data_IF_026525977140
#
_entry.id   IF_026525977140
#
_cell.length_a   1.000
_cell.length_b   1.000
_cell.length_c   1.000
_cell.angle_alpha   90.00
_cell.angle_beta   90.00
_cell.angle_gamma   90.00
#
_symmetry.space_group_name_H-M   'P 1'
#
loop_
_entity.id
_entity.type
_entity.pdbx_description
1 polymer ?
#
# COMPACT_ATOMS: atom_id res chain seq x y z
N UNK A 1 20.90 34.25 -28.48
CA UNK A 1 21.93 35.18 -28.92
C UNK A 1 22.30 35.59 -27.85
N UNK A 2 22.62 35.65 -26.99
CA UNK A 2 23.86 35.27 -25.72
C UNK A 2 25.36 34.99 -25.53
N UNK A 3 24.76 33.38 -25.99
CA UNK A 3 25.89 33.15 -26.56
C UNK A 3 26.84 33.29 -27.49
N UNK A 4 26.52 33.87 -28.87
CA UNK A 4 27.11 34.45 -29.87
C UNK A 4 27.74 36.25 -29.37
N UNK A 5 26.89 36.68 -28.72
CA UNK A 5 27.19 38.12 -28.58
C UNK A 5 28.49 37.91 -27.74
N UNK A 6 28.88 36.79 -26.18
CA UNK A 6 30.00 36.35 -25.86
C UNK A 6 31.29 36.27 -26.72
N UNK A 7 31.12 36.13 -27.55
CA UNK A 7 32.23 35.63 -28.41
C UNK A 7 32.84 37.10 -29.23
N UNK A 8 32.20 37.61 -29.87
CA UNK A 8 32.70 38.89 -30.56
C UNK A 8 31.33 39.64 -30.78
N UNK A 9 31.26 41.08 -30.27
CA UNK A 9 30.09 41.82 -30.70
C UNK A 9 29.31 41.93 -31.43
N UNK A 10 30.29 41.69 -32.73
CA UNK A 10 30.23 42.22 -34.02
C UNK A 10 28.77 40.48 -35.24
N UNK A 11 29.12 39.85 -34.20
CA UNK A 11 28.22 38.61 -34.25
C UNK A 11 27.13 38.18 -34.26
N UNK A 12 26.15 39.64 -33.39
CA UNK A 12 25.01 39.75 -32.95
C UNK A 12 24.47 40.89 -33.40
N UNK A 13 24.87 41.52 -34.50
CA UNK A 13 24.57 42.77 -35.31
C UNK A 13 24.19 42.33 -36.67
N UNK A 14 22.70 42.38 -37.21
CA UNK A 14 22.52 41.78 -38.02
C UNK A 14 22.61 42.82 -39.51
N UNK A 15 22.99 44.26 -39.12
CA UNK A 15 23.54 44.65 -40.50
C UNK A 15 25.22 45.29 -40.41
N UNK A 16 26.12 44.46 -39.57
CA UNK A 16 27.12 45.02 -39.57
C UNK A 16 28.33 44.33 -40.06
N UNK A 17 29.82 44.20 -40.43
CA UNK A 17 30.46 43.10 -40.78
C UNK A 17 30.48 42.32 -39.58
N UNK A 18 30.79 40.91 -39.51
CA UNK A 18 31.08 40.07 -39.43
C UNK A 18 32.94 40.01 -38.75
N UNK A 19 32.97 39.76 -37.80
CA UNK A 19 34.81 39.50 -37.53
C UNK A 19 35.08 38.18 -37.89
N UNK A 20 35.98 37.98 -39.16
CA UNK A 20 35.93 36.59 -39.46
C UNK A 20 37.71 36.13 -39.48
N UNK A 21 38.59 36.98 -38.35
CA UNK A 21 39.65 36.62 -37.64
C UNK A 21 39.89 35.09 -37.29
N UNK A 22 41.52 34.65 -37.03
CA UNK A 22 41.48 33.44 -36.72
C UNK A 22 40.90 33.01 -35.63
N UNK A 23 41.34 34.06 -34.19
CA UNK A 23 40.96 34.17 -33.16
C UNK A 23 38.67 33.82 -32.62
N UNK A 24 38.61 34.75 -33.43
CA UNK A 24 37.15 34.43 -34.13
C UNK A 24 36.55 33.07 -34.03
N UNK A 25 37.34 33.01 -35.06
CA UNK A 25 36.77 31.28 -35.97
C UNK A 25 36.78 29.99 -34.40
N UNK A 26 38.29 30.81 -33.85
CA UNK A 26 38.94 29.62 -32.74
C UNK A 26 37.73 29.67 -31.39
N UNK A 27 37.05 30.57 -31.44
CA UNK A 27 36.66 30.62 -30.15
C UNK A 27 35.00 30.10 -30.81
N UNK A 28 34.65 30.21 -31.47
CA UNK A 28 33.58 29.63 -32.25
C UNK A 28 33.46 28.47 -32.28
N UNK A 29 34.37 27.81 -32.41
CA UNK A 29 35.09 26.36 -32.50
C UNK A 29 34.63 25.72 -31.25
N UNK A 30 35.23 26.44 -30.30
CA UNK A 30 35.22 25.97 -28.72
C UNK A 30 33.79 26.25 -28.34
N UNK A 31 33.00 27.14 -28.24
CA UNK A 31 31.55 27.19 -28.13
C UNK A 31 30.78 26.65 -28.89
N UNK A 32 30.79 26.20 -30.56
CA UNK A 32 30.17 25.01 -30.90
C UNK A 32 30.54 23.77 -30.18
N UNK A 33 31.68 23.50 -29.89
CA UNK A 33 31.74 22.18 -28.88
C UNK A 33 31.33 21.93 -27.45
N UNK A 34 31.44 23.48 -27.09
CA UNK A 34 30.44 23.53 -25.37
C UNK A 34 29.05 23.25 -25.96
N UNK A 35 28.67 23.70 -26.77
CA UNK A 35 27.07 23.52 -27.41
C UNK A 35 26.91 21.74 -27.47
N UNK A 36 27.69 21.26 -27.80
CA UNK A 36 27.85 20.14 -28.55
C UNK A 36 27.63 19.25 -27.39
N UNK A 37 28.66 19.41 -26.25
CA UNK A 37 28.68 18.57 -24.79
C UNK A 37 27.33 19.07 -23.81
N UNK A 38 26.42 20.14 -23.85
CA UNK A 38 25.21 20.22 -23.06
C UNK A 38 24.60 19.59 -23.78
N UNK A 39 24.31 19.31 -25.13
CA UNK A 39 23.15 18.93 -25.68
C UNK A 39 23.14 17.49 -25.83
N UNK A 40 24.17 16.79 -25.63
CA UNK A 40 24.46 15.63 -24.95
C UNK A 40 24.10 14.91 -23.54
N UNK A 41 24.85 15.86 -22.41
CA UNK A 41 24.18 15.96 -20.95
C UNK A 41 22.78 15.68 -21.29
N UNK A 42 22.31 17.12 -21.67
CA UNK A 42 20.70 16.89 -21.56
C UNK A 42 19.94 16.35 -22.18
N UNK A 43 20.40 15.47 -23.27
CA UNK A 43 19.63 14.39 -24.59
C UNK A 43 19.62 12.63 -23.35
N UNK A 44 21.20 12.59 -22.42
CA UNK A 44 21.09 11.50 -21.79
C UNK A 44 20.19 11.61 -20.51
N UNK A 45 19.99 12.86 -19.75
CA UNK A 45 19.27 12.98 -18.96
C UNK A 45 17.82 13.20 -19.32
N UNK A 46 17.45 13.26 -20.59
CA UNK A 46 16.00 13.26 -21.00
C UNK A 46 15.61 11.57 -21.16
N UNK A 47 16.67 11.08 -21.90
CA UNK A 47 16.40 10.05 -22.03
C UNK A 47 16.23 8.93 -20.87
N UNK A 48 17.37 8.67 -19.30
CA UNK A 48 17.06 8.23 -18.17
C UNK A 48 15.81 8.73 -17.51
N UNK A 49 15.22 10.06 -17.23
CA UNK A 49 13.94 10.50 -17.37
C UNK A 49 12.99 9.54 -18.00
N UNK A 50 12.72 9.78 -19.72
CA UNK A 50 11.65 9.16 -20.24
C UNK A 50 11.81 7.59 -19.77
N UNK A 51 12.81 6.79 -19.70
CA UNK A 51 13.03 5.34 -18.90
C UNK A 51 12.15 5.00 -17.82
N UNK A 52 12.64 6.24 -16.79
CA UNK A 52 11.90 5.77 -15.46
C UNK A 52 10.40 5.95 -15.58
N UNK A 53 10.12 7.08 -16.41
CA UNK A 53 9.25 7.42 -16.86
C UNK A 53 8.32 6.48 -16.98
N UNK A 54 8.48 5.98 -18.09
CA UNK A 54 7.96 4.52 -18.61
C UNK A 54 7.46 3.19 -17.95
N UNK A 55 8.79 2.81 -16.83
CA UNK A 55 8.89 1.68 -15.14
C UNK A 55 7.71 2.21 -15.02
N UNK A 56 7.31 3.97 -14.32
CA UNK A 56 6.66 3.65 -13.47
C UNK A 56 4.88 3.92 -14.16
N UNK A 57 5.05 4.15 -15.38
CA UNK A 57 3.55 3.79 -16.26
C UNK A 57 3.15 2.49 -15.69
N UNK A 58 4.22 1.30 -16.23
CA UNK A 58 4.06 -0.22 -16.39
C UNK A 58 3.56 -0.47 -15.03
N UNK A 59 4.48 0.14 -14.28
CA UNK A 59 4.24 -0.27 -12.92
C UNK A 59 2.99 0.06 -12.06
N UNK A 60 2.80 1.37 -12.23
CA UNK A 60 0.84 2.03 -11.85
C UNK A 60 0.00 1.64 -12.71
N UNK A 61 -0.03 0.82 -13.97
CA UNK A 61 -1.11 1.30 -14.66
C UNK A 61 -1.39 2.24 -15.11
N UNK A 62 -0.66 3.01 -15.67
CA UNK A 62 -1.02 4.64 -15.84
C UNK A 62 -1.53 4.81 -16.90
N UNK A 63 -3.29 5.20 -17.02
CA UNK A 63 -4.08 5.75 -18.48
C UNK A 63 -3.19 5.77 -19.82
N UNK A 64 -3.44 5.30 -20.69
CA UNK A 64 -3.15 5.70 -22.11
C UNK A 64 -3.15 7.84 -22.10
N UNK A 65 -4.34 7.93 -21.80
CA UNK A 65 -4.51 9.51 -22.25
C UNK A 65 -3.00 10.27 -21.15
N UNK A 66 -2.41 9.84 -20.09
CA UNK A 66 -2.15 10.60 -19.28
C UNK A 66 -0.99 9.91 -19.95
N UNK A 67 -0.56 8.69 -20.31
CA UNK A 67 0.77 8.74 -21.21
C UNK A 67 1.03 9.42 -22.49
N UNK A 68 -0.15 9.68 -22.91
CA UNK A 68 -0.35 10.30 -24.52
C UNK A 68 0.36 11.90 -24.37
N UNK A 69 0.49 12.63 -23.16
CA UNK A 69 0.90 14.01 -22.63
C UNK A 69 2.27 13.48 -23.04
N UNK A 70 3.02 12.85 -23.02
CA UNK A 70 4.50 12.74 -23.02
C UNK A 70 5.08 11.79 -23.81
N UNK A 71 4.22 11.77 -25.02
CA UNK A 71 4.84 10.23 -26.47
C UNK A 71 5.94 10.89 -26.71
N UNK A 72 5.83 12.08 -26.78
CA UNK A 72 7.16 12.77 -27.37
C UNK A 72 8.41 12.43 -26.48
N UNK A 73 8.40 12.61 -25.33
CA UNK A 73 9.82 12.11 -24.33
C UNK A 73 10.13 10.86 -24.48
N UNK A 74 9.34 9.72 -24.73
CA UNK A 74 8.98 8.28 -24.88
C UNK A 74 9.86 7.76 -25.76
N UNK A 75 9.10 8.95 -27.43
CA UNK A 75 10.10 8.60 -28.15
C UNK A 75 11.47 8.79 -28.76
N UNK A 76 12.27 9.62 -27.70
CA UNK A 76 13.22 9.87 -27.57
C UNK A 76 14.51 9.07 -27.18
N UNK A 77 14.06 7.57 -25.77
CA UNK A 77 14.65 7.01 -25.11
C UNK A 77 15.80 6.36 -26.15
N UNK A 78 15.88 5.69 -26.75
CA UNK A 78 16.48 5.40 -28.20
C UNK A 78 17.08 6.23 -29.42
N UNK A 79 16.92 7.99 -29.52
CA UNK A 79 16.87 8.70 -30.12
C UNK A 79 18.65 9.06 -30.23
N UNK A 80 19.56 9.42 -31.66
CA UNK A 80 20.40 9.60 -31.61
C UNK A 80 20.80 11.33 -31.65
N UNK A 81 21.56 11.49 -31.35
CA UNK A 81 21.87 13.08 -30.99
C UNK A 81 21.26 14.11 -32.49
N UNK A 82 21.42 13.16 -33.51
CA UNK A 82 20.91 13.37 -34.71
C UNK A 82 19.73 13.82 -34.92
N UNK A 83 19.27 13.07 -34.52
CA UNK A 83 17.93 12.80 -34.60
C UNK A 83 16.66 13.45 -33.55
N UNK A 84 17.39 14.29 -32.37
CA UNK A 84 16.37 15.23 -31.82
C UNK A 84 16.95 16.56 -32.59
N UNK A 85 15.98 16.83 -33.53
CA UNK A 85 15.51 18.20 -34.29
C UNK A 85 14.78 19.01 -33.97
N UNK A 86 13.93 18.67 -33.15
CA UNK A 86 13.11 19.14 -32.58
C UNK A 86 13.38 20.70 -32.09
N UNK A 87 12.63 21.74 -31.75
CA UNK A 87 13.28 22.83 -31.06
C UNK A 87 12.72 22.53 -29.56
N UNK A 88 13.51 23.42 -28.74
CA UNK A 88 13.06 23.49 -27.58
C UNK A 88 12.65 21.70 -26.58
N UNK A 89 12.90 20.94 -27.28
CA UNK A 89 13.18 19.58 -26.61
C UNK A 89 13.90 19.09 -25.86
N UNK A 90 15.10 19.71 -25.99
CA UNK A 90 16.66 19.90 -24.97
C UNK A 90 16.37 21.50 -23.97
N UNK A 91 15.52 21.86 -24.27
CA UNK A 91 15.23 23.18 -23.23
C UNK A 91 15.63 21.99 -21.92
N UNK A 92 15.95 23.81 -20.97
CA UNK A 92 15.93 23.66 -19.61
C UNK A 92 14.62 23.11 -18.77
N UNK A 93 13.62 24.32 -19.34
CA UNK A 93 12.37 24.17 -19.06
C UNK A 93 11.93 22.82 -19.53
N UNK A 94 11.84 22.30 -20.58
CA UNK A 94 11.58 20.96 -21.17
C UNK A 94 11.44 19.87 -20.02
N UNK A 95 13.20 19.53 -20.13
CA UNK A 95 13.35 18.97 -19.04
C UNK A 95 12.88 19.07 -17.81
N UNK A 96 12.77 19.98 -17.29
CA UNK A 96 12.19 20.17 -15.79
C UNK A 96 10.68 19.86 -15.69
N UNK A 97 9.86 20.15 -16.91
CA UNK A 97 8.59 19.43 -17.15
C UNK A 97 8.79 17.63 -17.05
N UNK A 98 9.66 17.47 -17.06
CA UNK A 98 9.67 15.78 -17.28
C UNK A 98 9.99 15.54 -16.07
N UNK A 99 11.38 16.16 -15.37
CA UNK A 99 10.93 15.69 -13.65
C UNK A 99 10.62 16.31 -13.12
N UNK A 100 9.66 17.02 -13.10
CA UNK A 100 8.36 17.36 -12.44
C UNK A 100 7.50 16.22 -12.10
N UNK A 101 7.03 15.39 -13.70
CA UNK A 101 6.28 14.99 -13.80
C UNK A 101 6.67 13.23 -13.77
N UNK A 102 8.08 13.11 -13.50
CA UNK A 102 8.16 11.75 -12.68
C UNK A 102 8.67 11.63 -11.73
N UNK A 103 8.59 12.90 -10.90
CA UNK A 103 8.58 13.24 -9.22
C UNK A 103 7.14 13.40 -8.72
N UNK A 104 5.95 13.55 -9.22
CA UNK A 104 4.58 13.50 -9.31
C UNK A 104 4.67 12.14 -9.21
N UNK A 105 4.73 11.41 -10.47
CA UNK A 105 4.67 9.81 -10.10
C UNK A 105 5.13 8.88 -9.22
N UNK A 106 6.62 9.04 -8.98
CA UNK A 106 7.23 8.33 -8.13
C UNK A 106 6.15 9.01 -6.66
N UNK A 107 6.10 9.91 -5.98
CA UNK A 107 4.98 10.67 -4.86
C UNK A 107 3.44 9.50 -4.66
N UNK A 108 2.68 9.60 -6.61
CA UNK A 108 1.41 8.80 -6.23
C UNK A 108 2.24 7.41 -5.79
N UNK A 109 3.55 6.98 -6.45
CA UNK A 109 3.88 5.35 -6.17
C UNK A 109 3.63 5.23 -4.77
N UNK A 110 4.39 6.13 -4.02
CA UNK A 110 4.82 6.05 -2.24
C UNK A 110 3.25 6.16 -1.50
N UNK A 111 2.59 6.78 -2.41
CA UNK A 111 1.03 6.87 -1.37
C UNK A 111 0.49 5.80 -1.63
N UNK A 112 0.36 5.12 -2.94
CA UNK A 112 -0.33 4.05 -3.12
C UNK A 112 0.42 3.12 -1.90
N UNK A 113 1.48 3.07 -2.14
CA UNK A 113 2.55 2.00 -1.53
C UNK A 113 1.93 1.74 -0.34
N UNK A 114 1.58 3.18 0.71
CA UNK A 114 1.03 3.45 1.93
C UNK A 114 -0.53 3.22 2.54
N UNK A 115 -1.22 2.97 1.09
CA UNK A 115 -2.54 2.66 1.16
C UNK A 115 -2.31 0.92 1.10
N UNK A 116 -1.39 -0.07 0.76
CA UNK A 116 -1.64 -1.01 0.47
C UNK A 116 -1.40 -1.33 1.34
N UNK A 117 -0.44 -0.80 2.26
CA UNK A 117 0.22 -1.19 3.44
C UNK A 117 -0.47 -1.15 4.90
N UNK A 118 -1.27 -0.09 4.51
CA UNK A 118 -2.59 0.07 5.89
C UNK A 118 -3.78 -0.73 5.82
N UNK A 119 -4.12 -1.06 4.62
CA UNK A 119 -4.80 -2.26 3.92
C UNK A 119 -4.60 -3.19 4.17
N UNK A 120 -3.25 -4.16 4.07
CA UNK A 120 -3.14 -5.52 4.53
C UNK A 120 -2.92 -4.96 5.82
N UNK A 121 -2.82 -4.17 6.83
CA UNK A 121 -2.79 -4.19 8.40
C UNK A 121 -3.84 -3.86 8.82
N UNK A 122 -5.07 -3.69 8.31
CA UNK A 122 -6.40 -3.61 8.32
C UNK A 122 -6.77 -4.97 8.14
N UNK A 123 -6.47 -5.99 6.78
CA UNK A 123 -7.28 -7.20 6.93
C UNK A 123 -6.52 -8.28 8.09
N UNK A 124 -4.98 -7.90 8.63
CA UNK A 124 -4.25 -8.40 9.46
C UNK A 124 -5.34 -8.35 10.81
N UNK A 125 -5.60 -7.23 11.37
CA UNK A 125 -6.49 -6.82 12.57
C UNK A 125 -7.54 -7.26 12.80
N UNK A 126 -8.33 -7.32 11.18
CA UNK A 126 -9.79 -7.80 11.18
C UNK A 126 -10.13 -9.86 11.65
N UNK A 127 -8.71 -10.22 11.27
CA UNK A 127 -8.75 -11.62 11.42
C UNK A 127 -8.20 -12.12 12.31
N UNK A 128 -7.46 -11.12 13.13
CA UNK A 128 -6.79 -11.47 14.92
C UNK A 128 -8.30 -11.29 15.46
N UNK A 129 -8.66 -10.18 15.29
CA UNK A 129 -10.59 -9.44 16.43
C UNK A 129 -11.12 -11.12 16.14
N UNK A 130 -11.31 -11.67 14.54
CA UNK A 130 -12.55 -12.64 14.56
C UNK A 130 -11.93 -13.80 15.18
N UNK A 131 -10.59 -13.90 15.18
CA UNK A 131 -10.28 -15.35 15.59
C UNK A 131 -9.68 -15.46 16.90
N UNK A 132 -9.84 -13.85 17.76
CA UNK A 132 -9.31 -13.78 19.13
C UNK A 132 -8.15 -14.21 19.29
N UNK A 133 -7.23 -13.76 18.73
CA UNK A 133 -5.95 -13.65 18.34
C UNK A 133 -5.29 -12.36 19.19
N UNK A 134 -4.14 -12.45 19.67
CA UNK A 134 -3.73 -10.99 19.97
C UNK A 134 -2.57 -10.86 18.90
N UNK A 135 -3.11 -9.51 18.13
CA UNK A 135 -1.65 -9.07 17.33
C UNK A 135 -0.40 -8.95 18.08
N UNK A 136 1.14 -10.03 18.04
CA UNK A 136 2.14 -9.66 18.30
C UNK A 136 2.87 -8.12 17.14
N UNK A 137 1.74 -7.25 17.19
CA UNK A 137 2.78 -6.66 16.07
C UNK A 137 2.79 -4.87 16.68
N UNK A 138 2.16 -4.43 17.46
CA UNK A 138 1.59 -2.91 18.21
C UNK A 138 2.91 -2.20 17.98
N UNK A 139 3.58 -2.62 18.37
CA UNK A 139 5.22 -1.55 17.96
C UNK A 139 6.04 -1.90 16.88
N UNK A 140 6.22 -3.10 16.32
CA UNK A 140 7.07 -3.22 14.85
C UNK A 140 6.53 -2.15 13.59
N UNK A 141 4.84 -2.25 13.88
CA UNK A 141 4.19 -2.20 12.55
C UNK A 141 4.14 -0.23 12.39
N UNK A 142 4.44 0.30 14.08
CA UNK A 142 4.29 1.71 13.64
C UNK A 142 5.52 2.18 12.82
N UNK A 143 6.71 1.34 13.51
CA UNK A 143 7.82 1.89 12.72
C UNK A 143 8.16 1.41 11.63
N UNK A 144 7.11 0.38 10.87
CA UNK A 144 7.50 -0.13 9.48
C UNK A 144 6.70 1.14 8.60
N UNK A 145 5.72 1.93 9.06
CA UNK A 145 4.96 3.06 8.24
C UNK A 145 6.00 3.85 8.23
N UNK A 146 6.60 4.50 9.29
CA UNK A 146 7.58 5.54 9.73
C UNK A 146 8.84 5.54 8.91
N UNK A 147 9.30 4.60 8.61
CA UNK A 147 10.63 4.00 8.17
C UNK A 147 10.28 4.22 6.84
N UNK A 148 9.46 3.59 5.96
CA UNK A 148 8.48 3.71 4.64
C UNK A 148 9.10 5.47 4.55
N UNK A 149 8.30 6.39 5.45
CA UNK A 149 7.88 7.76 4.94
C UNK A 149 9.35 8.38 5.05
N UNK A 150 10.29 8.30 5.91
CA UNK A 150 12.13 8.16 5.89
C UNK A 150 12.79 7.95 4.72
N UNK A 151 12.32 7.39 4.02
CA UNK A 151 12.92 6.68 3.06
C UNK A 151 13.91 5.53 3.02
N UNK A 152 13.84 4.79 4.53
CA UNK A 152 14.71 4.13 4.99
C UNK A 152 14.41 2.59 4.83
N UNK A 153 13.19 1.95 4.72
CA UNK A 153 13.27 1.00 4.30
C UNK A 153 12.28 0.89 2.52
N UNK A 154 12.91 -0.14 2.21
CA UNK A 154 12.14 -0.62 0.88
C UNK A 154 10.43 -1.13 0.88
N UNK A 155 9.10 -0.21 0.66
CA UNK A 155 8.27 -0.20 0.94
C UNK A 155 7.51 -1.74 0.25
N UNK A 156 8.07 -2.43 -0.82
CA UNK A 156 7.88 -3.76 -1.19
C UNK A 156 8.33 -4.80 -0.36
N UNK A 157 9.31 -4.58 0.24
CA UNK A 157 9.87 -5.84 1.60
C UNK A 157 8.71 -5.86 2.44
N UNK A 158 8.30 -4.73 2.76
CA UNK A 158 7.34 -4.57 4.44
C UNK A 158 6.07 -4.97 3.30
N UNK A 159 5.37 -4.58 2.23
CA UNK A 159 4.43 -5.68 1.94
C UNK A 159 4.40 -6.79 1.79
N UNK A 160 5.78 -7.48 1.43
CA UNK A 160 5.77 -8.92 1.48
C UNK A 160 5.87 -9.43 2.95
N UNK A 161 6.21 -8.72 3.77
CA UNK A 161 6.74 -9.12 5.06
C UNK A 161 4.58 -9.20 6.23
N UNK A 162 4.15 -7.85 5.58
CA UNK A 162 2.51 -8.15 5.85
C UNK A 162 2.19 -9.44 5.18
N UNK A 163 1.82 -9.29 3.88
CA UNK A 163 1.32 -10.66 3.23
C UNK A 163 2.05 -11.53 3.81
N UNK A 164 3.31 -12.26 4.34
CA UNK A 164 3.24 -13.08 5.11
C UNK A 164 2.79 -13.69 6.65
N UNK A 165 2.79 -12.70 7.09
CA UNK A 165 1.83 -12.38 8.20
C UNK A 165 0.47 -12.80 8.21
N UNK A 166 -0.37 -11.47 6.97
CA UNK A 166 -1.81 -12.05 7.46
C UNK A 166 -1.71 -13.70 6.22
N UNK A 167 -1.30 -14.35 6.02
CA UNK A 167 -1.02 -15.59 5.82
C UNK A 167 -0.86 -16.64 6.45
N UNK A 168 0.28 -16.33 7.87
CA UNK A 168 0.20 -17.14 9.19
C UNK A 168 -1.23 -17.01 9.80
N UNK A 169 -1.75 -15.70 10.26
CA UNK A 169 -3.10 -15.91 10.76
C UNK A 169 -4.14 -16.50 10.11
N UNK A 170 -3.76 -16.19 8.46
CA UNK A 170 -5.15 -17.22 8.20
C UNK A 170 -5.10 -18.84 8.34
N UNK A 171 -3.72 -19.53 8.11
CA UNK A 171 -3.79 -20.64 8.49
C UNK A 171 -4.00 -21.30 9.82
N UNK A 172 -3.67 -19.88 10.45
CA UNK A 172 -4.18 -20.14 12.62
C UNK A 172 -5.73 -20.09 12.74
N UNK A 173 -6.52 -18.99 11.74
CA UNK A 173 -8.01 -19.12 11.76
C UNK A 173 -8.31 -20.52 11.37
N UNK A 174 -7.70 -21.15 10.86
CA UNK A 174 -8.45 -21.97 10.10
C UNK A 174 -8.43 -23.63 11.14
N UNK A 175 -6.89 -23.30 11.59
CA UNK A 175 -7.05 -24.63 13.15
C UNK A 175 -7.76 -23.75 13.86
N UNK A 176 -7.89 -22.03 14.22
CA UNK A 176 -8.84 -22.51 15.38
C UNK A 176 -10.44 -22.44 15.55
N UNK A 177 -11.12 -22.34 13.76
CA UNK A 177 -11.94 -22.38 13.45
C UNK A 177 -13.35 -23.38 14.00
N UNK A 178 -12.61 -24.98 14.17
CA UNK A 178 -14.02 -25.81 14.98
C UNK A 178 -14.14 -25.54 16.82
N UNK A 179 -12.78 -24.98 17.06
CA UNK A 179 -13.28 -24.63 18.38
C UNK A 179 -13.50 -23.12 18.93
N UNK A 180 -13.39 -21.88 18.11
CA UNK A 180 -14.53 -21.15 17.89
C UNK A 180 -15.70 -21.39 17.87
N UNK A 181 -16.25 -22.41 16.79
CA UNK A 181 -17.51 -22.44 16.22
C UNK A 181 -18.25 -23.05 17.79
N UNK A 182 -17.68 -23.65 18.60
CA UNK A 182 -18.14 -24.17 19.76
C UNK A 182 -17.93 -23.35 21.22
N UNK A 183 -17.38 -22.02 20.57
CA UNK A 183 -16.99 -21.16 21.99
C UNK A 183 -18.57 -20.33 21.46
N UNK A 184 -18.85 -20.14 20.49
CA UNK A 184 -20.06 -19.30 19.89
C UNK A 184 -21.36 -20.03 20.41
N UNK A 185 -21.77 -21.32 20.42
CA UNK A 185 -22.39 -22.08 20.80
C UNK A 185 -22.62 -22.42 22.74
N UNK A 186 -21.64 -22.28 22.60
CA UNK A 186 -21.32 -22.53 24.63
C UNK A 186 -21.07 -21.14 25.35
N UNK A 187 -21.28 -19.77 24.58
CA UNK A 187 -21.44 -18.67 25.03
C UNK A 187 -23.10 -18.22 24.61
N UNK A 188 -23.85 -18.44 23.72
CA UNK A 188 -24.86 -18.65 23.57
C UNK A 188 -25.85 -19.22 24.82
N UNK A 189 -25.36 -20.59 24.82
CA UNK A 189 -26.17 -21.21 26.28
C UNK A 189 -25.87 -20.42 27.47
N UNK A 190 -24.88 -19.99 27.86
CA UNK A 190 -24.37 -19.04 28.59
C UNK A 190 -25.04 -17.58 28.81
N UNK A 191 -25.45 -17.23 27.73
CA UNK A 191 -26.56 -16.05 27.61
C UNK A 191 -27.77 -16.29 28.11
N UNK A 192 -28.58 -17.33 27.59
CA UNK A 192 -30.05 -18.04 27.97
C UNK A 192 -29.90 -18.46 29.17
N UNK A 193 -29.16 -18.83 29.79
CA UNK A 193 -28.73 -19.38 31.39
C UNK A 193 -28.97 -18.11 32.22
N UNK A 194 -28.37 -17.12 31.65
CA UNK A 194 -28.29 -15.59 32.34
C UNK A 194 -29.54 -15.51 32.06
N UNK A 195 -30.24 -14.94 31.09
CA UNK A 195 -31.62 -14.78 30.81
C UNK A 195 -32.35 -15.80 31.79
N UNK A 196 -32.07 -17.04 31.68
CA UNK A 196 -33.44 -17.81 32.28
C UNK A 196 -33.26 -17.44 33.99
N UNK A 197 -31.53 -17.11 34.70
CA UNK A 197 -31.61 -16.92 36.24
C UNK A 197 -32.77 -15.85 36.58
N UNK A 198 -32.30 -14.71 35.31
CA UNK A 198 -33.23 -13.43 35.54
C UNK A 198 -34.67 -13.93 35.57
N UNK A 199 -35.07 -14.35 34.50
CA UNK A 199 -36.88 -14.87 34.52
C UNK A 199 -37.58 -15.63 35.43
N UNK A 200 -36.11 -16.40 36.18
CA UNK A 200 -36.58 -17.29 37.54
C UNK A 200 -36.55 -16.17 38.97
N UNK A 201 -35.93 -14.92 38.94
CA UNK A 201 -36.17 -14.18 40.03
C UNK A 201 -37.17 -13.48 40.01
N UNK A 202 -37.84 -13.15 38.54
CA UNK A 202 -39.12 -12.47 38.73
C UNK A 202 -40.62 -13.21 38.88
N UNK A 203 -40.97 -12.70 40.50
CA UNK A 203 -42.23 -12.90 41.47
C UNK A 203 -43.32 -12.68 40.24
N UNK A 204 -43.15 -12.25 39.31
CA UNK A 204 -44.69 -11.91 38.30
C UNK A 204 -44.63 -13.05 37.22
N UNK A 205 -43.63 -13.80 37.05
CA UNK A 205 -43.48 -14.51 35.76
C UNK A 205 -44.61 -15.38 35.68
N UNK A 206 -45.59 -15.63 36.65
CA UNK A 206 -46.46 -16.40 36.39
C UNK A 206 -48.12 -15.50 36.07
N UNK A 207 -47.82 -14.17 35.89
CA UNK A 207 -49.24 -13.45 35.68
C UNK A 207 -49.28 -13.52 33.90
N UNK A 208 -51.41 -14.22 34.11
CA UNK A 208 -51.53 -14.66 33.03
C UNK A 208 -52.03 -13.65 31.39
N UNK A 209 -50.64 -12.78 31.05
CA UNK A 209 -51.09 -11.63 30.47
C UNK A 209 -50.50 -12.33 29.21
N UNK A 210 -51.05 -11.63 28.13
CA UNK A 210 -51.59 -12.17 26.41
C UNK A 210 -49.69 -12.27 26.63
N UNK A 211 -49.17 -13.75 26.16
CA UNK A 211 -47.74 -13.88 25.87
C UNK A 211 -47.06 -15.00 26.65
N UNK A 212 -47.61 -14.86 28.17
CA UNK A 212 -47.17 -15.89 29.15
C UNK A 212 -46.51 -17.09 28.25
N UNK A 213 -47.20 -18.12 27.64
CA UNK A 213 -46.95 -18.91 27.52
C UNK A 213 -45.90 -19.27 26.41
N UNK A 214 -45.49 -18.00 25.46
CA UNK A 214 -44.21 -18.22 24.99
C UNK A 214 -43.42 -18.40 25.84
N UNK A 215 -43.12 -17.38 26.58
CA UNK A 215 -41.85 -16.77 27.75
C UNK A 215 -41.89 -18.40 28.31
N UNK A 216 -43.03 -18.78 28.62
CA UNK A 216 -42.58 -20.27 29.30
C UNK A 216 -42.58 -21.03 28.54
N UNK A 217 -42.30 -20.98 27.32
CA UNK A 217 -42.07 -22.28 26.19
C UNK A 217 -40.77 -22.21 25.89
N UNK A 218 -40.21 -20.37 25.90
CA UNK A 218 -38.91 -20.21 25.81
C UNK A 218 -37.76 -20.68 26.99
N UNK A 219 -38.38 -20.64 28.00
CA UNK A 219 -37.39 -20.94 29.72
C UNK A 219 -37.83 -22.74 29.71
N UNK A 220 -38.50 -22.86 28.96
CA UNK A 220 -38.45 -24.47 29.13
C UNK A 220 -37.39 -24.86 28.03
N UNK A 221 -37.51 -24.28 26.89
CA UNK A 221 -36.03 -24.56 25.97
C UNK A 221 -34.63 -24.13 26.56
N UNK A 222 -34.58 -22.79 27.35
CA UNK A 222 -33.16 -22.50 28.00
C UNK A 222 -33.34 -23.60 29.11
N UNK A 223 -34.21 -24.08 29.86
CA UNK A 223 -33.70 -25.09 30.82
C UNK A 223 -32.84 -26.40 29.63
N UNK A 224 -33.67 -27.26 28.80
CA UNK A 224 -32.75 -27.86 28.02
C UNK A 224 -31.48 -27.62 27.41
N UNK A 225 -31.17 -26.59 27.13
CA UNK A 225 -30.44 -26.08 26.40
C UNK A 225 -29.14 -25.91 27.51
N UNK A 226 -29.42 -25.52 28.99
CA UNK A 226 -28.19 -25.10 30.11
C UNK A 226 -28.34 -26.48 30.65
N UNK A 227 -29.00 -27.44 30.83
CA UNK A 227 -28.84 -28.75 31.13
C UNK A 227 -27.53 -29.79 30.32
N UNK A 228 -26.49 -29.06 28.80
CA UNK A 228 -26.03 -29.62 28.32
C UNK A 228 -24.69 -28.71 28.30
N UNK A 229 -24.81 -27.43 29.29
CA UNK A 229 -23.62 -26.57 29.23
C UNK A 229 -22.61 -27.68 29.45
N UNK A 230 -22.25 -28.56 30.83
CA UNK A 230 -21.54 -28.97 31.21
C UNK A 230 -20.45 -30.09 30.05
N UNK A 231 -21.78 -30.87 29.50
CA UNK A 231 -20.93 -31.60 28.08
C UNK A 231 -20.74 -30.47 26.63
N UNK A 232 -20.98 -29.42 27.02
CA UNK A 232 -20.36 -28.41 25.37
C UNK A 232 -18.61 -28.05 26.31
N UNK A 233 -18.45 -28.07 27.46
CA UNK A 233 -17.32 -27.66 28.58
C UNK A 233 -16.24 -28.45 28.22
N UNK A 234 -17.17 -29.79 28.39
CA UNK A 234 -16.11 -31.26 28.29
C UNK A 234 -15.54 -31.15 26.83
N UNK A 235 -16.31 -30.92 25.80
CA UNK A 235 -16.11 -30.88 24.27
C UNK A 235 -14.92 -29.72 24.01
N UNK A 236 -15.57 -28.50 24.80
CA UNK A 236 -14.10 -27.31 24.48
C UNK A 236 -12.88 -27.88 24.93
N UNK A 237 -13.12 -28.22 26.53
CA UNK A 237 -11.82 -29.09 26.92
C UNK A 237 -10.71 -29.78 25.90
N UNK A 238 -11.52 -30.39 25.56
CA UNK A 238 -10.87 -32.23 24.69
C UNK A 238 -10.56 -31.54 23.31
N UNK A 239 -11.17 -30.66 22.93
CA UNK A 239 -10.83 -29.61 21.67
C UNK A 239 -9.48 -28.71 21.44
N UNK A 240 -9.85 -28.02 22.52
CA UNK A 240 -8.72 -27.03 23.03
C UNK A 240 -7.08 -28.14 23.20
N UNK A 241 -6.93 -29.36 23.97
CA UNK A 241 -5.72 -29.92 24.57
C UNK A 241 -5.52 -30.86 23.47
N UNK A 242 -6.70 -31.37 22.37
CA UNK A 242 -5.55 -31.56 21.00
C UNK A 242 -5.06 -30.38 20.12
N UNK A 243 -5.89 -29.06 20.29
CA UNK A 243 -5.30 -28.60 19.01
C UNK A 243 -3.77 -27.85 20.23
N UNK A 244 -3.35 -27.52 21.33
CA UNK A 244 -2.47 -27.41 22.12
C UNK A 244 -1.39 -28.77 22.04
N UNK A 245 -1.41 -29.81 22.00
CA UNK A 245 -1.41 -30.61 21.77
C UNK A 245 -0.29 -30.64 20.27
N UNK A 246 -1.04 -30.82 19.21
CA UNK A 246 -0.41 -30.75 17.84
C UNK A 246 0.54 -29.19 17.65
N UNK A 247 -0.21 -28.04 18.14
CA UNK A 247 0.75 -26.87 18.11
C UNK A 247 1.43 -26.72 18.79
N UNK A 248 1.85 -27.38 19.79
CA UNK A 248 3.17 -27.26 20.85
C UNK A 248 2.69 -25.91 21.59
N UNK A 249 1.30 -24.89 21.55
CA UNK A 249 1.21 -23.67 22.55
C UNK A 249 0.33 -23.86 22.87
N UNK A 250 -0.26 -22.79 23.75
CA UNK A 250 -1.30 -22.66 24.83
C UNK A 250 -2.12 -22.03 24.30
N UNK A 251 -3.56 -22.44 23.95
CA UNK A 251 -4.46 -21.63 23.36
C UNK A 251 -5.23 -20.58 24.11
N UNK A 252 -4.95 -19.35 23.34
CA UNK A 252 -5.77 -18.16 24.25
C UNK A 252 -6.89 -17.75 23.60
N UNK A 253 -7.59 -17.15 24.15
CA UNK A 253 -8.83 -16.09 23.57
C UNK A 253 -8.97 -14.97 23.73
N UNK A 254 -8.25 -13.75 23.08
CA UNK A 254 -8.60 -12.87 23.50
C UNK A 254 -7.57 -12.13 24.81
N UNK A 255 -5.62 -13.13 24.35
CA UNK A 255 -5.17 -12.85 25.32
C UNK A 255 -5.86 -13.85 26.82
#
# INVERSE_FOLDING_TARGET
>A
MQTVLGIHPSLGDIEGPTSVSNDTIQQLAVATQQLREIKLQRMQKLQDLATTMLELWNLMDTPIEEQQMFQNVTCNIAASEDEITEPNTLSADFINCVEVEVSRLEELKSSKMKELVLKKRTELEEICRKTHLVPETDGAIEYAVEAIESGAVDPACVLEQFERQVAQVKEEALGRKDILEKVEKWLAACDEESWLEEYNRDDNRYNAGRGAHLTLKRAEKARGLVNKIPAMVDVLTSKTIAWEKERGVEFTYDG
#
